data_IF_420484239928
#
_entry.id   IF_420484239928
#
_cell.length_a   1.000
_cell.length_b   1.000
_cell.length_c   1.000
_cell.angle_alpha   90.00
_cell.angle_beta   90.00
_cell.angle_gamma   90.00
#
_symmetry.space_group_name_H-M   'P 1'
#
loop_
_entity.id
_entity.type
_entity.pdbx_description
1 polymer ?
#
# COMPACT_ATOMS: atom_id res chain seq x y z
N UNK A 1 55.27 -12.38 11.55
CA UNK A 1 54.86 -12.69 12.95
C UNK A 1 55.02 -11.11 13.45
N UNK A 2 53.43 -10.99 13.54
CA UNK A 2 53.53 -9.26 14.20
C UNK A 2 51.96 -9.49 14.82
N UNK A 3 51.84 -9.87 16.31
CA UNK A 3 50.25 -10.10 17.02
C UNK A 3 50.21 -9.03 17.34
N UNK A 4 48.99 -8.53 17.05
CA UNK A 4 48.14 -7.23 17.63
C UNK A 4 46.79 -7.96 18.62
N UNK A 5 47.09 -7.54 19.77
CA UNK A 5 46.29 -7.56 20.98
C UNK A 5 45.16 -7.16 20.78
N UNK A 6 44.15 -8.02 20.62
CA UNK A 6 42.60 -6.68 20.88
C UNK A 6 41.99 -6.21 22.37
N UNK A 7 42.17 -5.04 22.98
CA UNK A 7 41.65 -4.59 24.36
C UNK A 7 40.14 -4.27 24.44
N UNK A 8 39.49 -5.19 25.05
CA UNK A 8 38.32 -5.24 25.17
C UNK A 8 37.85 -4.58 26.70
N UNK A 9 37.52 -2.82 26.47
CA UNK A 9 36.58 -2.27 27.09
C UNK A 9 35.46 -2.41 27.61
N UNK A 10 35.32 -2.74 28.88
CA UNK A 10 33.91 -3.45 29.66
C UNK A 10 33.32 -1.31 30.01
N UNK A 11 31.86 -1.60 29.33
CA UNK A 11 31.64 -0.25 29.97
C UNK A 11 30.40 -0.84 30.78
N UNK A 12 30.29 -0.63 32.15
CA UNK A 12 29.51 -0.59 33.49
C UNK A 12 28.39 0.13 33.18
N UNK A 13 26.79 -0.70 33.13
CA UNK A 13 25.62 -0.20 32.93
C UNK A 13 25.31 0.16 34.40
N UNK A 14 25.09 1.35 35.24
CA UNK A 14 24.17 2.06 35.77
C UNK A 14 23.15 2.20 35.69
N UNK A 15 21.95 1.45 36.72
CA UNK A 15 20.46 1.95 36.43
C UNK A 15 20.09 2.46 37.73
N UNK A 16 19.35 4.15 37.50
CA UNK A 16 19.02 4.50 38.57
C UNK A 16 17.40 3.76 38.91
N UNK A 17 17.15 3.49 40.02
CA UNK A 17 15.99 3.16 41.00
C UNK A 17 15.17 4.14 40.46
N UNK A 18 13.96 4.33 40.60
CA UNK A 18 13.02 5.58 40.60
C UNK A 18 11.80 4.78 41.35
N UNK A 19 11.59 5.23 42.75
CA UNK A 19 10.43 4.26 43.91
C UNK A 19 8.61 4.93 43.43
N UNK A 20 8.26 4.23 43.94
CA UNK A 20 6.86 4.22 43.72
C UNK A 20 5.86 4.99 44.74
N UNK A 21 4.94 5.34 44.09
CA UNK A 21 4.33 6.68 45.35
C UNK A 21 2.41 6.33 45.01
N UNK A 22 2.31 5.16 45.92
CA UNK A 22 0.68 4.95 45.56
C UNK A 22 -0.06 6.47 46.63
N UNK A 23 -1.35 7.00 45.99
CA UNK A 23 -2.06 7.44 46.73
C UNK A 23 -3.16 7.22 46.81
N UNK A 24 -4.18 6.54 47.75
CA UNK A 24 -5.59 5.71 47.61
C UNK A 24 -6.21 7.18 48.46
N UNK A 25 -7.45 7.11 48.19
CA UNK A 25 -8.84 8.05 49.03
C UNK A 25 -9.85 7.29 47.99
N UNK A 26 -10.85 6.29 48.80
CA UNK A 26 -11.69 6.50 49.58
C UNK A 26 -12.87 7.22 49.33
N UNK A 27 -13.85 6.61 49.34
CA UNK A 27 -14.91 6.54 49.82
C UNK A 27 -16.24 8.09 49.80
N UNK A 28 -17.12 7.75 50.23
CA UNK A 28 -18.32 8.78 50.50
C UNK A 28 -19.91 8.25 49.66
N UNK A 29 -20.64 7.24 50.36
CA UNK A 29 -21.95 6.71 50.37
C UNK A 29 -22.75 8.17 50.74
N UNK A 30 -24.21 8.20 50.73
CA UNK A 30 -25.07 7.83 51.13
C UNK A 30 -25.86 9.01 50.82
N UNK A 31 -27.37 8.05 50.30
CA UNK A 31 -28.84 7.76 50.77
C UNK A 31 -29.82 9.28 50.92
N UNK A 32 -31.08 9.13 50.28
CA UNK A 32 -32.18 8.84 50.95
C UNK A 32 -33.20 9.29 50.09
N UNK A 33 -33.97 8.31 49.66
CA UNK A 33 -35.59 8.04 49.63
C UNK A 33 -36.32 9.53 49.98
N UNK A 34 -37.33 9.52 49.27
CA UNK A 34 -38.83 8.92 49.29
C UNK A 34 -39.35 9.75 48.32
N UNK A 35 -40.59 9.25 47.91
CA UNK A 35 -41.99 8.84 48.00
C UNK A 35 -43.16 9.54 47.45
N UNK A 36 -44.18 8.86 47.18
CA UNK A 36 -45.48 9.33 47.08
C UNK A 36 -46.30 10.01 45.63
N UNK A 37 -46.89 9.45 45.01
CA UNK A 37 -47.98 9.38 45.21
C UNK A 37 -49.13 9.71 43.60
N UNK A 38 -50.10 8.33 43.18
CA UNK A 38 -50.29 8.39 42.12
C UNK A 38 -51.32 9.33 41.66
N UNK A 39 -51.78 9.53 40.26
CA UNK A 39 -52.86 9.01 39.89
C UNK A 39 -53.26 8.91 38.26
N UNK A 40 -53.88 8.00 37.65
CA UNK A 40 -54.32 7.99 36.77
C UNK A 40 -54.82 8.77 35.75
N UNK A 41 -54.60 8.97 34.49
CA UNK A 41 -55.50 8.77 33.26
C UNK A 41 -55.32 8.42 32.10
N UNK A 42 -56.23 7.15 31.75
CA UNK A 42 -56.26 6.42 30.14
C UNK A 42 -56.47 7.60 29.22
N UNK A 43 -55.47 7.59 28.02
CA UNK A 43 -56.08 7.77 26.71
C UNK A 43 -55.63 7.71 25.41
N UNK A 44 -55.63 6.15 24.82
CA UNK A 44 -56.24 5.81 23.23
C UNK A 44 -54.50 6.44 22.31
N UNK A 45 -54.01 5.17 22.10
CA UNK A 45 -54.22 4.59 20.69
C UNK A 45 -53.63 6.13 19.31
N UNK A 46 -52.33 5.65 19.62
CA UNK A 46 -51.47 5.68 18.40
C UNK A 46 -50.40 4.93 17.96
N UNK A 47 -51.11 3.89 17.34
CA UNK A 47 -49.82 2.97 16.44
C UNK A 47 -48.71 3.93 16.34
N UNK A 48 -47.41 4.49 16.09
CA UNK A 48 -46.52 4.98 15.03
C UNK A 48 -45.84 3.28 14.76
N UNK A 49 -46.25 3.05 13.36
CA UNK A 49 -45.52 2.22 12.54
C UNK A 49 -44.17 2.53 12.67
N UNK A 50 -42.72 1.93 13.63
CA UNK A 50 -41.67 2.07 13.51
C UNK A 50 -41.54 1.81 11.88
N UNK A 51 -40.77 2.41 11.15
CA UNK A 51 -40.67 1.52 9.66
C UNK A 51 -39.07 1.02 10.19
N UNK A 52 -39.17 -0.25 10.09
CA UNK A 52 -37.48 -0.96 10.72
C UNK A 52 -36.77 -0.39 9.02
N UNK A 53 -35.52 0.11 9.74
CA UNK A 53 -34.67 0.51 8.74
C UNK A 53 -34.31 -0.42 8.24
N UNK A 54 -33.32 -0.57 7.19
CA UNK A 54 -32.71 -1.91 6.46
C UNK A 54 -31.75 -2.41 7.56
N UNK A 55 -31.50 -3.66 8.26
CA UNK A 55 -31.38 -4.23 8.91
C UNK A 55 -30.20 -4.81 7.80
N UNK A 56 -28.94 -4.30 7.98
CA UNK A 56 -27.88 -5.00 7.41
C UNK A 56 -27.81 -6.95 7.80
N UNK A 57 -28.43 -7.44 7.29
CA UNK A 57 -27.85 -9.02 7.34
C UNK A 57 -26.90 -8.88 6.81
N UNK A 58 -25.68 -9.16 7.62
CA UNK A 58 -24.38 -9.59 7.84
C UNK A 58 -24.46 -11.06 7.66
N UNK A 59 -24.36 -11.44 6.15
CA UNK A 59 -24.39 -12.83 6.06
C UNK A 59 -22.84 -13.54 6.62
N UNK A 60 -23.47 -14.75 7.88
CA UNK A 60 -22.11 -15.51 8.20
C UNK A 60 -21.25 -15.65 7.16
N UNK A 61 -19.85 -14.82 7.19
CA UNK A 61 -18.77 -15.99 5.94
C UNK A 61 -18.84 -17.40 6.27
N UNK A 62 -18.54 -17.86 5.45
CA UNK A 62 -18.79 -19.10 4.71
C UNK A 62 -17.95 -19.76 5.81
N UNK A 63 -17.63 -21.06 6.37
CA UNK A 63 -16.48 -22.00 6.83
C UNK A 63 -15.58 -22.45 5.48
N UNK A 64 -14.01 -21.64 5.54
CA UNK A 64 -13.29 -22.09 4.55
C UNK A 64 -12.03 -22.06 4.67
N UNK A 65 -10.94 -22.06 3.72
CA UNK A 65 -9.47 -22.50 4.00
C UNK A 65 -9.14 -21.08 4.33
N UNK A 66 -7.89 -21.65 5.17
CA UNK A 66 -7.29 -20.14 5.45
C UNK A 66 -6.58 -19.24 4.01
N UNK A 67 -7.01 -18.25 4.91
CA UNK A 67 -6.30 -16.77 3.13
C UNK A 67 -4.79 -16.62 3.62
N UNK A 68 -3.93 -17.41 2.95
CA UNK A 68 -2.58 -16.42 3.46
C UNK A 68 -2.31 -15.70 2.06
N UNK A 69 -1.89 -14.22 3.12
CA UNK A 69 -1.35 -13.28 1.95
C UNK A 69 0.42 -12.46 2.65
N UNK A 70 0.58 -12.25 1.65
CA UNK A 70 1.99 -11.05 2.21
C UNK A 70 2.31 -10.32 1.02
N UNK A 71 2.96 -8.90 1.69
CA UNK A 71 3.21 -8.01 0.93
C UNK A 71 4.74 -8.59 0.34
N UNK A 72 4.86 -8.42 -0.42
CA UNK A 72 6.20 -7.50 -1.11
C UNK A 72 7.21 -6.83 -0.28
N UNK A 73 8.52 -7.15 -0.07
CA UNK A 73 9.59 -6.62 0.53
C UNK A 73 9.92 -4.87 0.57
N UNK A 74 8.91 -4.69 0.61
CA UNK A 74 9.18 -2.86 0.84
C UNK A 74 7.57 -2.13 1.44
N UNK A 75 7.67 -1.06 1.92
CA UNK A 75 6.94 -0.81 2.97
C UNK A 75 5.64 -0.52 2.63
N UNK A 76 4.75 0.04 1.36
CA UNK A 76 3.70 0.04 0.89
C UNK A 76 3.01 -1.13 0.80
N UNK A 77 3.82 -2.08 -0.29
CA UNK A 77 3.06 -3.14 -0.27
C UNK A 77 2.88 -4.41 0.57
N UNK A 78 3.66 -3.89 1.63
CA UNK A 78 3.53 -4.52 3.45
C UNK A 78 2.33 -3.79 4.34
N UNK A 79 2.13 -2.82 4.17
CA UNK A 79 1.12 -2.08 4.57
C UNK A 79 -0.31 -2.34 3.50
N UNK A 80 -0.41 -2.61 2.27
CA UNK A 80 -1.45 -3.22 1.68
C UNK A 80 -2.07 -4.42 2.55
N UNK A 81 -0.95 -5.35 2.50
CA UNK A 81 -1.17 -6.89 2.68
C UNK A 81 -2.36 -6.69 4.43
N UNK A 82 -1.33 -5.83 4.96
CA UNK A 82 -1.80 -5.32 6.50
C UNK A 82 -2.86 -5.06 6.49
N UNK A 83 -3.84 -4.13 5.96
CA UNK A 83 -5.09 -3.08 5.21
C UNK A 83 -6.14 -4.65 4.95
N UNK A 84 -5.44 -5.63 3.80
CA UNK A 84 -6.52 -6.50 2.77
C UNK A 84 -6.43 -7.48 4.07
N UNK A 85 -5.48 -8.04 4.73
CA UNK A 85 -5.74 -8.85 5.62
C UNK A 85 -6.03 -8.96 7.07
N UNK A 86 -6.00 -7.67 7.67
CA UNK A 86 -6.83 -7.32 8.81
C UNK A 86 -8.07 -6.93 8.55
N UNK A 87 -8.61 -6.40 7.61
CA UNK A 87 -9.91 -6.40 7.18
C UNK A 87 -10.64 -7.89 6.59
N UNK A 88 -10.22 -8.41 5.93
CA UNK A 88 -10.87 -9.84 6.51
C UNK A 88 -10.83 -10.68 7.34
N UNK A 89 -9.76 -10.58 8.14
CA UNK A 89 -10.03 -11.06 9.63
C UNK A 89 -11.35 -10.17 10.51
N UNK A 90 -11.34 -9.14 10.32
CA UNK A 90 -12.40 -8.67 11.11
C UNK A 90 -13.94 -8.86 10.15
N UNK A 91 -14.23 -9.32 9.26
CA UNK A 91 -15.45 -9.60 8.52
C UNK A 91 -15.71 -11.09 8.88
N UNK A 92 -14.38 -11.96 9.05
CA UNK A 92 -14.58 -13.30 9.85
C UNK A 92 -13.80 -14.11 9.36
N UNK A 93 -13.49 -14.05 8.17
CA UNK A 93 -12.23 -14.63 7.23
C UNK A 93 -11.31 -15.19 8.35
N UNK A 94 -10.81 -16.43 8.14
CA UNK A 94 -9.80 -17.27 8.46
C UNK A 94 -8.61 -16.89 7.70
N UNK A 95 -7.68 -15.97 8.29
CA UNK A 95 -6.53 -14.96 7.30
C UNK A 95 -5.31 -15.22 8.22
N UNK A 96 -4.30 -15.35 7.63
CA UNK A 96 -2.80 -15.66 7.67
C UNK A 96 -2.03 -14.74 6.80
N UNK A 97 -1.49 -13.50 7.64
CA UNK A 97 -0.66 -12.61 7.37
C UNK A 97 0.71 -13.15 7.32
N UNK A 98 1.67 -13.48 6.40
CA UNK A 98 2.86 -13.78 6.45
C UNK A 98 3.85 -12.53 6.43
N UNK A 99 4.96 -13.36 6.96
CA UNK A 99 6.09 -12.48 6.51
C UNK A 99 6.33 -12.00 5.44
N UNK A 100 6.57 -10.83 5.32
CA UNK A 100 7.05 -10.10 3.71
C UNK A 100 8.49 -10.61 3.14
N UNK A 101 8.11 -11.18 1.77
CA UNK A 101 9.53 -11.34 0.89
C UNK A 101 9.31 -11.70 -0.38
N UNK A 102 10.07 -11.22 -0.65
CA UNK A 102 10.45 -11.16 -2.39
C UNK A 102 9.62 -10.06 -3.06
N UNK A 103 9.49 -10.20 -4.35
CA UNK A 103 9.22 -9.24 -5.10
C UNK A 103 7.57 -9.93 -6.39
N UNK A 104 7.34 -9.33 -7.06
CA UNK A 104 6.44 -9.54 -7.59
C UNK A 104 6.27 -11.01 -7.91
N UNK A 105 7.44 -11.47 -9.10
CA UNK A 105 7.71 -12.83 -9.41
C UNK A 105 7.60 -14.03 -8.76
N UNK A 106 8.22 -13.61 -7.20
CA UNK A 106 7.78 -14.60 -6.05
C UNK A 106 6.15 -14.72 -5.16
N UNK A 107 5.59 -13.48 -5.67
CA UNK A 107 4.30 -13.48 -5.03
C UNK A 107 3.12 -14.31 -6.19
N UNK A 108 3.19 -14.06 -7.48
CA UNK A 108 3.17 -14.77 -8.37
C UNK A 108 2.87 -16.27 -8.35
N UNK A 109 4.94 -16.56 -8.35
CA UNK A 109 5.13 -17.83 -8.02
C UNK A 109 4.15 -18.59 -6.33
N UNK A 110 4.13 -17.45 -5.91
CA UNK A 110 3.38 -18.12 -4.55
C UNK A 110 1.97 -18.54 -4.84
N UNK A 111 1.62 -17.33 -5.52
CA UNK A 111 0.21 -18.26 -6.02
C UNK A 111 -0.34 -19.53 -6.78
N UNK A 112 0.98 -19.32 -8.01
CA UNK A 112 1.04 -20.64 -8.86
C UNK A 112 1.03 -22.15 -8.22
N UNK A 113 1.94 -22.13 -7.03
CA UNK A 113 2.36 -23.01 -6.05
C UNK A 113 1.73 -23.45 -5.28
N UNK A 114 0.32 -22.05 -4.79
CA UNK A 114 -0.61 -22.59 -3.38
C UNK A 114 0.27 -22.14 -2.06
N UNK A 115 0.92 -21.26 -2.79
CA UNK A 115 2.03 -20.96 -1.38
C UNK A 115 1.27 -19.98 -0.24
N UNK A 116 0.82 -19.17 -1.66
CA UNK A 116 -0.19 -17.93 -1.59
C UNK A 116 -1.78 -18.11 -1.87
N UNK A 117 -2.60 -17.42 -1.16
CA UNK A 117 -3.83 -17.07 -1.48
C UNK A 117 -4.49 -15.95 -2.34
N UNK A 118 -3.87 -15.40 -1.65
CA UNK A 118 -4.38 -13.78 -1.77
C UNK A 118 -2.78 -12.77 -2.05
N UNK A 119 -2.83 -12.39 -3.34
CA UNK A 119 -2.18 -10.61 -3.38
C UNK A 119 -2.75 -10.04 -3.85
N UNK A 120 -2.14 -8.50 -3.25
CA UNK A 120 -2.43 -7.04 -3.66
C UNK A 120 -0.95 -6.74 -4.60
N UNK A 121 -1.17 -6.63 -6.06
CA UNK A 121 -0.23 -5.75 -7.00
C UNK A 121 -0.76 -4.64 -7.53
N UNK A 122 0.48 -4.54 -8.57
CA UNK A 122 0.47 -3.26 -9.26
C UNK A 122 0.13 -3.70 -10.58
N UNK A 123 -1.22 -3.64 -11.20
CA UNK A 123 -1.90 -3.72 -12.56
C UNK A 123 -0.44 -3.70 -13.84
N UNK A 124 -0.24 -2.92 -13.79
CA UNK A 124 0.78 -2.07 -14.92
C UNK A 124 2.19 -3.23 -14.68
N UNK A 125 2.70 -3.66 -13.40
CA UNK A 125 3.60 -4.13 -13.16
C UNK A 125 3.36 -5.61 -12.73
N UNK A 126 2.36 -5.88 -13.26
CA UNK A 126 1.31 -7.79 -13.46
C UNK A 126 1.73 -7.92 -14.86
N UNK A 127 1.81 -6.68 -16.05
CA UNK A 127 1.50 -6.42 -17.53
C UNK A 127 2.80 -7.16 -17.66
N UNK A 128 3.90 -6.43 -17.34
CA UNK A 128 4.99 -6.45 -17.55
C UNK A 128 5.49 -7.90 -17.57
N UNK A 129 5.34 -8.47 -16.21
CA UNK A 129 5.28 -9.54 -16.06
C UNK A 129 4.49 -11.15 -16.40
N UNK A 130 3.25 -10.91 -16.76
CA UNK A 130 2.74 -12.14 -17.13
C UNK A 130 2.25 -12.07 -18.76
N UNK A 131 2.36 -10.67 -19.27
CA UNK A 131 2.29 -10.23 -20.88
C UNK A 131 3.26 -9.11 -21.41
N UNK A 132 4.85 -9.65 -21.71
CA UNK A 132 5.87 -8.69 -21.51
C UNK A 132 5.72 -8.38 -23.20
N UNK A 133 4.74 -8.94 -23.95
CA UNK A 133 4.52 -9.00 -24.97
C UNK A 133 3.31 -7.56 -25.58
N UNK A 134 2.66 -7.20 -24.55
CA UNK A 134 1.57 -6.69 -24.66
C UNK A 134 2.11 -4.61 -24.70
N UNK A 135 1.86 -3.77 -25.25
CA UNK A 135 2.22 -2.56 -25.34
C UNK A 135 2.05 -1.81 -23.74
N UNK A 136 2.98 -1.60 -23.20
CA UNK A 136 2.05 -0.59 -21.92
C UNK A 136 1.47 0.25 -22.49
N UNK A 137 0.12 0.57 -21.15
CA UNK A 137 -0.94 1.61 -21.60
C UNK A 137 -1.08 2.57 -20.09
N UNK A 138 -1.47 3.41 -20.34
CA UNK A 138 -2.15 4.94 -19.30
C UNK A 138 -3.55 3.82 -19.05
N UNK A 139 -4.31 3.17 -19.68
CA UNK A 139 -5.21 3.07 -19.49
C UNK A 139 -5.71 1.39 -18.52
N UNK A 140 -5.97 1.98 -17.16
CA UNK A 140 -5.78 0.96 -16.38
C UNK A 140 -7.24 -0.60 -16.98
N UNK A 141 -8.46 -0.25 -17.48
CA UNK A 141 -9.08 -1.04 -18.24
C UNK A 141 -8.45 -2.12 -19.63
N UNK A 142 -7.58 -1.28 -20.15
CA UNK A 142 -6.90 -2.27 -21.43
C UNK A 142 -6.24 -3.45 -20.50
N UNK A 143 -5.39 -2.88 -19.26
CA UNK A 143 -4.29 -3.13 -18.46
C UNK A 143 -5.15 -4.83 -18.03
N UNK A 144 -6.42 -4.80 -17.29
CA UNK A 144 -7.11 -5.82 -16.66
C UNK A 144 -7.75 -6.76 -17.85
N UNK A 145 -7.78 -6.15 -18.99
CA UNK A 145 -8.29 -7.02 -19.88
C UNK A 145 -6.82 -8.01 -20.43
N UNK A 146 -6.07 -7.64 -20.12
CA UNK A 146 -5.04 -8.40 -20.70
C UNK A 146 -4.46 -9.32 -19.73
N UNK A 147 -3.91 -8.94 -18.37
CA UNK A 147 -3.63 -9.23 -17.21
C UNK A 147 -4.67 -10.63 -16.59
N UNK A 148 -5.91 -10.07 -16.75
CA UNK A 148 -6.76 -11.20 -15.88
C UNK A 148 -6.84 -12.19 -16.45
N UNK A 149 -7.33 -12.87 -17.92
CA UNK A 149 -6.91 -14.28 -19.21
C UNK A 149 -5.61 -14.81 -18.19
N UNK A 150 -4.32 -14.20 -18.36
CA UNK A 150 -2.94 -14.61 -17.86
C UNK A 150 -3.16 -15.10 -16.48
N UNK A 151 -3.89 -14.04 -15.34
CA UNK A 151 -3.95 -15.23 -13.97
C UNK A 151 -4.69 -15.96 -13.95
N UNK A 152 -5.92 -16.52 -14.70
CA UNK A 152 -6.75 -17.21 -15.22
C UNK A 152 -6.14 -18.42 -15.31
N UNK A 153 -4.83 -18.27 -16.24
CA UNK A 153 -4.18 -19.21 -16.99
C UNK A 153 -3.60 -20.36 -15.67
N UNK A 154 -3.19 -19.25 -14.57
CA UNK A 154 -2.36 -20.06 -13.33
C UNK A 154 -3.14 -20.03 -12.18
N UNK A 155 -4.62 -20.17 -12.70
CA UNK A 155 -5.28 -20.43 -11.46
C UNK A 155 -5.83 -19.84 -10.14
N UNK A 156 -5.65 -18.31 -10.45
CA UNK A 156 -5.90 -16.92 -10.26
C UNK A 156 -6.65 -16.46 -11.04
N UNK A 157 -8.01 -15.52 -9.95
CA UNK A 157 -8.44 -14.72 -9.98
C UNK A 157 -8.53 -13.14 -9.95
N UNK A 158 -7.97 -12.11 -11.33
CA UNK A 158 -7.56 -10.40 -10.81
C UNK A 158 -9.53 -10.17 -10.65
N UNK A 159 -9.75 -9.30 -9.35
CA UNK A 159 -10.24 -8.98 -9.07
C UNK A 159 -10.12 -7.17 -9.28
N UNK A 160 -11.71 -6.24 -8.65
CA UNK A 160 -11.84 -5.21 -9.55
C UNK A 160 -10.66 -3.79 -8.74
N UNK A 161 -9.95 -3.59 -9.21
CA UNK A 161 -8.92 -2.43 -8.81
C UNK A 161 -9.29 -1.54 -8.17
N UNK A 162 -8.34 -0.62 -7.17
CA UNK A 162 -8.46 0.63 -6.44
C UNK A 162 -8.32 1.35 -7.64
N UNK A 163 -8.76 2.80 -6.74
CA UNK A 163 -8.89 4.12 -7.72
C UNK A 163 -7.48 4.62 -7.40
N UNK A 164 -6.68 3.92 -6.03
CA UNK A 164 -5.44 4.11 -6.15
C UNK A 164 -4.20 3.67 -6.69
N UNK A 165 -3.44 4.84 -7.00
CA UNK A 165 -2.30 4.75 -8.07
C UNK A 165 -0.81 4.46 -7.66
N UNK A 166 -0.26 4.05 -7.85
CA UNK A 166 1.58 4.01 -7.15
C UNK A 166 2.28 4.27 -8.74
N UNK A 167 2.34 5.03 -9.27
CA UNK A 167 2.91 4.67 -10.72
C UNK A 167 4.56 5.84 -10.50
N UNK A 168 5.06 5.04 -11.76
CA UNK A 168 6.70 5.19 -12.16
C UNK A 168 6.55 6.98 -11.78
N UNK A 169 7.61 7.76 -11.53
CA UNK A 169 7.66 9.23 -11.54
C UNK A 169 8.48 10.04 -12.00
N UNK A 170 8.74 10.60 -13.10
CA UNK A 170 10.10 11.20 -13.09
C UNK A 170 10.11 12.79 -12.46
N UNK A 171 11.02 12.72 -11.11
CA UNK A 171 11.01 13.70 -10.21
C UNK A 171 11.87 14.15 -10.57
N UNK A 172 12.33 16.09 -10.46
CA UNK A 172 12.65 17.03 -10.54
C UNK A 172 13.34 17.44 -9.28
N UNK A 173 13.72 18.68 -8.93
CA UNK A 173 13.93 19.45 -7.87
C UNK A 173 13.02 20.26 -8.13
N UNK A 174 12.48 20.82 -7.03
CA UNK A 174 11.25 21.73 -7.59
C UNK A 174 11.36 23.39 -7.91
N UNK A 175 12.74 23.60 -8.12
CA UNK A 175 13.20 24.84 -8.59
C UNK A 175 13.69 24.95 -10.12
N UNK A 176 13.16 23.51 -10.31
CA UNK A 176 13.25 23.11 -12.37
C UNK A 176 12.05 23.95 -12.52
N UNK A 177 12.85 24.51 -14.33
CA UNK A 177 11.75 25.09 -14.90
C UNK A 177 10.98 24.18 -16.21
N UNK A 178 11.10 23.02 -15.78
CA UNK A 178 10.82 21.66 -16.80
C UNK A 178 9.16 21.64 -16.03
N UNK A 179 8.14 21.17 -17.06
CA UNK A 179 7.00 20.72 -16.24
C UNK A 179 6.68 19.33 -16.89
N UNK A 180 7.25 19.35 -17.72
CA UNK A 180 6.84 17.62 -18.82
C UNK A 180 8.38 17.21 -18.83
N UNK A 181 8.52 15.41 -19.24
CA UNK A 181 9.07 14.72 -19.06
C UNK A 181 9.99 14.84 -20.70
N UNK A 182 8.99 15.51 -21.22
CA UNK A 182 9.92 16.47 -22.90
C UNK A 182 10.03 17.70 -22.95
N UNK A 183 9.95 18.25 -21.46
CA UNK A 183 10.89 19.46 -21.58
C UNK A 183 12.62 19.18 -21.17
N UNK A 184 12.99 18.09 -20.78
CA UNK A 184 14.21 17.69 -19.98
C UNK A 184 15.16 17.33 -21.26
N UNK A 185 14.44 16.93 -22.95
CA UNK A 185 15.15 16.73 -24.08
C UNK A 185 16.43 17.56 -24.36
N UNK A 186 17.29 17.43 -24.39
CA UNK A 186 18.24 18.74 -24.62
C UNK A 186 19.09 19.40 -23.91
N UNK A 187 18.65 18.87 -22.40
CA UNK A 187 19.35 19.22 -20.91
C UNK A 187 20.43 18.08 -20.79
N UNK A 188 21.55 18.54 -20.11
CA UNK A 188 22.47 17.36 -19.62
C UNK A 188 22.23 17.00 -18.42
N UNK A 189 21.12 16.37 -17.79
CA UNK A 189 20.86 15.74 -17.10
C UNK A 189 21.28 14.05 -16.61
N UNK A 190 22.07 14.32 -15.12
CA UNK A 190 22.36 13.11 -14.73
C UNK A 190 21.03 12.45 -14.28
N UNK A 191 20.80 11.15 -14.72
CA UNK A 191 19.50 10.69 -14.22
C UNK A 191 20.02 9.58 -13.23
N UNK A 192 18.93 9.13 -11.98
CA UNK A 192 19.26 8.64 -10.73
C UNK A 192 17.97 7.67 -10.97
N UNK A 193 18.13 6.67 -10.95
CA UNK A 193 17.70 5.71 -10.99
C UNK A 193 17.96 4.11 -10.35
N UNK A 194 16.56 2.82 -9.86
CA UNK A 194 17.00 1.56 -9.55
C UNK A 194 18.11 1.07 -10.52
N UNK A 195 18.54 -0.53 -10.87
CA UNK A 195 19.45 -1.00 -11.38
C UNK A 195 18.44 -1.39 -12.63
N UNK A 196 17.27 -1.77 -12.12
CA UNK A 196 16.13 -2.38 -13.02
C UNK A 196 15.72 -1.47 -14.06
N UNK A 197 16.21 0.12 -14.01
CA UNK A 197 15.65 1.08 -14.62
C UNK A 197 16.60 0.70 -15.96
N UNK A 198 17.83 0.62 -15.78
CA UNK A 198 18.41 0.93 -16.82
C UNK A 198 17.83 -0.36 -18.26
N UNK A 199 17.33 -1.67 -17.93
CA UNK A 199 16.75 -2.80 -18.77
C UNK A 199 15.34 -2.83 -18.92
N UNK A 200 14.56 -1.63 -18.53
CA UNK A 200 13.41 -1.39 -18.33
C UNK A 200 12.26 -0.63 -19.62
N UNK A 201 11.88 -1.32 -20.79
CA UNK A 201 11.56 -0.44 -21.31
C UNK A 201 10.22 0.65 -21.12
N UNK A 202 10.19 1.14 -19.92
CA UNK A 202 9.03 1.54 -18.93
C UNK A 202 9.92 2.60 -18.63
N UNK A 203 11.53 2.81 -18.30
CA UNK A 203 11.97 3.41 -17.44
C UNK A 203 12.98 4.08 -18.84
N UNK A 204 14.56 3.76 -18.35
CA UNK A 204 15.87 4.46 -19.02
C UNK A 204 15.66 4.26 -20.70
N UNK A 205 14.95 2.99 -20.95
CA UNK A 205 14.87 2.85 -22.86
C UNK A 205 14.13 3.58 -23.46
N UNK A 206 12.98 3.88 -23.06
CA UNK A 206 12.05 4.40 -23.31
C UNK A 206 12.50 6.18 -23.13
N UNK A 207 12.74 6.58 -21.97
CA UNK A 207 13.19 7.91 -21.82
C UNK A 207 14.20 8.34 -23.20
N UNK A 208 15.06 7.25 -23.50
CA UNK A 208 15.67 7.28 -24.33
C UNK A 208 15.61 7.03 -25.77
N UNK A 209 14.09 6.37 -26.34
CA UNK A 209 13.69 5.93 -27.27
C UNK A 209 13.35 7.13 -28.28
N UNK A 210 14.15 7.51 -29.66
CA UNK A 210 13.52 8.71 -30.02
C UNK A 210 12.47 8.69 -30.61
N UNK A 211 11.52 7.70 -30.57
CA UNK A 211 10.00 7.80 -30.79
C UNK A 211 9.26 8.08 -29.78
N UNK A 212 9.73 7.97 -28.63
CA UNK A 212 8.98 8.21 -27.51
C UNK A 212 9.28 9.57 -26.63
N UNK A 213 10.67 9.89 -25.67
CA UNK A 213 10.96 11.05 -25.58
C UNK A 213 12.49 11.76 -26.28
N UNK A 214 13.50 10.55 -26.47
CA UNK A 214 14.86 10.86 -27.17
C UNK A 214 15.81 11.26 -26.48
N UNK A 215 15.34 11.24 -24.92
CA UNK A 215 16.24 12.14 -23.87
C UNK A 215 17.65 11.50 -23.82
N UNK A 216 18.51 12.05 -24.10
CA UNK A 216 19.94 11.93 -23.95
C UNK A 216 20.57 12.05 -22.43
N UNK A 217 20.50 11.73 -21.59
CA UNK A 217 21.57 11.89 -20.33
C UNK A 217 22.96 11.85 -20.37
N UNK A 218 23.45 12.73 -19.73
CA UNK A 218 25.10 12.98 -19.28
C UNK A 218 25.56 12.12 -18.60
N UNK A 219 24.70 11.58 -17.69
CA UNK A 219 25.03 9.94 -17.24
C UNK A 219 23.90 9.17 -16.66
N UNK A 220 24.32 7.81 -16.06
CA UNK A 220 22.94 7.51 -15.03
C UNK A 220 23.60 6.97 -13.87
N UNK A 221 23.02 7.30 -12.58
CA UNK A 221 23.15 6.49 -11.75
C UNK A 221 22.62 5.74 -10.81
N UNK A 222 23.22 4.53 -10.99
CA UNK A 222 22.45 3.32 -9.93
C UNK A 222 22.60 3.94 -8.62
N UNK A 223 20.89 3.76 -7.80
CA UNK A 223 20.51 4.18 -6.93
C UNK A 223 19.79 2.98 -6.18
N UNK A 224 19.61 2.48 -4.84
CA UNK A 224 18.71 1.98 -4.08
C UNK A 224 17.54 2.90 -3.99
N UNK A 225 16.17 2.07 -4.33
CA UNK A 225 15.12 2.28 -4.35
C UNK A 225 15.10 3.28 -2.90
N UNK A 226 13.82 4.03 -3.12
CA UNK A 226 13.77 5.05 -1.52
C UNK A 226 14.44 5.58 -1.59
N UNK A 227 14.67 6.50 -0.22
CA UNK A 227 15.33 7.81 0.43
C UNK A 227 16.60 8.09 -0.27
N UNK A 228 17.09 7.34 -0.66
CA UNK A 228 18.32 7.46 -1.24
C UNK A 228 18.28 8.07 -3.10
N UNK A 229 17.15 7.97 -3.46
CA UNK A 229 16.67 9.07 -4.73
C UNK A 229 16.67 11.06 -4.15
N UNK A 230 15.93 10.60 -3.15
CA UNK A 230 15.74 12.10 -2.59
C UNK A 230 16.96 12.90 -1.95
N UNK A 231 17.99 11.78 -1.22
CA UNK A 231 19.13 12.28 -0.87
C UNK A 231 20.28 12.81 -2.25
N UNK A 232 20.09 11.95 -3.17
CA UNK A 232 21.12 12.13 -4.28
C UNK A 232 20.63 13.55 -5.47
N UNK A 233 19.26 13.57 -5.33
CA UNK A 233 18.61 14.51 -5.76
C UNK A 233 18.79 16.31 -5.36
N UNK A 234 18.49 16.06 -3.54
CA UNK A 234 18.80 17.51 -2.84
C UNK A 234 20.53 17.36 -2.92
N UNK A 235 21.09 16.70 -2.86
CA UNK A 235 22.76 16.99 -3.12
C UNK A 235 23.26 17.53 -4.20
N UNK A 236 22.32 17.49 -5.39
CA UNK A 236 22.47 17.76 -7.16
C UNK A 236 24.10 16.45 -7.27
N UNK A 237 23.59 15.53 -6.42
CA UNK A 237 24.47 14.28 -7.63
C UNK A 237 23.94 14.17 -8.44
N UNK A 238 22.59 14.14 -8.84
CA UNK A 238 21.69 13.99 -9.59
C UNK A 238 20.70 14.71 -10.20
N UNK A 239 20.10 15.09 -11.40
CA UNK A 239 19.52 16.05 -12.13
C UNK A 239 17.93 15.81 -11.78
N UNK A 240 17.53 14.36 -11.78
CA UNK A 240 16.41 14.01 -12.35
C UNK A 240 16.32 12.50 -11.35
N UNK A 241 15.27 11.67 -11.16
CA UNK A 241 15.17 10.29 -10.54
C UNK A 241 14.15 9.80 -11.39
N UNK A 242 13.76 8.62 -11.67
CA UNK A 242 13.05 8.16 -11.32
C UNK A 242 12.37 7.62 -10.16
N UNK A 243 11.40 7.69 -9.65
CA UNK A 243 10.44 7.08 -8.85
C UNK A 243 9.32 6.80 -8.61
N UNK A 244 8.66 6.35 -7.62
CA UNK A 244 7.02 6.67 -7.68
C UNK A 244 6.39 7.40 -7.21
N UNK A 245 5.23 7.88 -7.80
CA UNK A 245 4.13 8.66 -7.34
C UNK A 245 3.68 9.33 -6.33
N UNK A 246 3.73 7.87 -4.73
CA UNK A 246 3.50 7.91 -3.60
C UNK A 246 4.94 7.97 -2.66
N UNK A 247 6.21 8.33 -3.09
CA UNK A 247 6.94 8.63 -2.36
C UNK A 247 6.93 9.97 -1.38
N UNK A 248 6.90 9.97 0.48
CA UNK A 248 6.39 11.13 0.49
C UNK A 248 7.61 12.25 0.85
N UNK A 249 8.69 11.68 0.23
CA UNK A 249 9.74 12.86 0.35
C UNK A 249 9.45 13.99 -0.66
N UNK A 250 9.22 13.46 -2.04
CA UNK A 250 8.69 14.37 -2.96
C UNK A 250 8.43 15.53 -2.20
N UNK A 251 6.65 15.21 -1.59
CA UNK A 251 6.37 16.07 -1.01
C UNK A 251 7.11 16.93 0.07
N UNK A 252 7.70 16.30 1.06
CA UNK A 252 8.32 16.53 2.28
C UNK A 252 9.83 17.42 1.88
N UNK A 253 10.71 17.22 1.11
CA UNK A 253 11.45 17.78 0.49
C UNK A 253 11.46 18.91 -0.80
N UNK A 254 9.79 19.27 -1.04
CA UNK A 254 9.28 20.72 -2.08
C UNK A 254 9.83 19.90 -3.78
N UNK A 255 10.12 18.67 -4.18
CA UNK A 255 10.30 17.57 -5.16
C UNK A 255 9.43 18.23 -6.10
N UNK A 256 9.32 17.74 -7.34
CA UNK A 256 8.52 18.22 -8.89
C UNK A 256 8.37 16.94 -9.19
N UNK A 257 7.18 16.25 -9.31
CA UNK A 257 6.68 15.23 -10.64
C UNK A 257 6.31 16.07 -11.77
N UNK A 258 7.07 15.08 -13.24
CA UNK A 258 7.47 16.12 -14.02
C UNK A 258 5.77 15.58 -15.05
N UNK A 259 5.06 15.98 -15.80
CA UNK A 259 4.13 15.22 -16.40
C UNK A 259 4.58 14.37 -17.57
N UNK A 260 3.86 12.95 -17.35
CA UNK A 260 4.65 11.60 -18.46
C UNK A 260 3.50 12.14 -19.86
N UNK A 261 4.05 12.95 -20.78
CA UNK A 261 3.25 13.64 -21.87
C UNK A 261 3.06 13.23 -23.26
N UNK A 262 4.08 11.97 -22.78
CA UNK A 262 4.57 10.57 -23.78
C UNK A 262 3.36 9.47 -23.43
N UNK A 263 3.23 9.02 -22.31
CA UNK A 263 2.50 8.17 -21.80
C UNK A 263 3.24 6.61 -21.99
N UNK A 264 4.71 7.15 -21.15
CA UNK A 264 5.55 5.85 -21.19
C UNK A 264 5.15 4.85 -19.92
N UNK A 265 4.80 5.71 -18.81
CA UNK A 265 4.28 5.29 -17.43
C UNK A 265 3.05 4.44 -17.76
N UNK A 266 2.65 3.41 -17.74
CA UNK A 266 1.46 2.32 -17.50
C UNK A 266 0.76 3.16 -16.10
N UNK A 267 -0.77 2.42 -16.10
CA UNK A 267 -1.13 2.59 -15.26
C UNK A 267 -1.11 1.93 -14.11
N UNK A 268 -0.99 2.41 -12.30
CA UNK A 268 0.02 1.18 -11.56
C UNK A 268 -1.09 1.51 -10.38
N UNK A 269 -2.30 1.46 -10.86
CA UNK A 269 -3.77 0.59 -9.75
C UNK A 269 -3.48 -0.24 -8.84
N UNK A 270 -3.67 -0.53 -7.62
CA UNK A 270 -3.46 -2.17 -6.78
C UNK A 270 -4.77 -2.42 -7.03
N UNK A 271 -4.54 -3.77 -7.21
CA UNK A 271 -5.75 -5.03 -7.10
C UNK A 271 -5.44 -6.39 -6.83
N UNK A 272 -6.26 -6.31 -5.93
CA UNK A 272 -6.51 -7.76 -5.44
C UNK A 272 -6.49 -9.16 -6.11
N UNK A 273 -5.79 -10.12 -6.20
CA UNK A 273 -5.57 -11.32 -7.17
C UNK A 273 -5.77 -12.23 -6.09
N UNK A 274 -6.51 -13.08 -6.47
CA UNK A 274 -7.03 -14.28 -5.22
C UNK A 274 -7.09 -15.85 -6.16
N UNK A 275 -6.97 -16.75 -5.44
CA UNK A 275 -6.51 -18.31 -5.60
C UNK A 275 -8.29 -18.45 -6.43
N UNK A 276 -8.61 -18.98 -7.05
CA UNK A 276 -9.59 -19.23 -7.97
C UNK A 276 -10.53 -19.87 -6.97
N UNK A 277 -9.49 -21.32 -6.48
CA UNK A 277 -10.06 -22.13 -5.85
C UNK A 277 -10.81 -21.79 -4.56
N UNK A 278 -10.45 -20.71 -3.70
CA UNK A 278 -10.33 -20.32 -2.32
C UNK A 278 -11.61 -19.70 -2.87
N UNK A 279 -11.50 -18.37 -3.66
CA UNK A 279 -13.06 -17.07 -4.18
C UNK A 279 -13.61 -18.43 -4.69
N UNK A 280 -14.14 -19.46 -5.51
CA UNK A 280 -14.66 -20.30 -5.21
C UNK A 280 -15.66 -21.02 -4.11
N UNK A 281 -14.77 -21.39 -3.20
CA UNK A 281 -15.04 -21.73 -1.81
C UNK A 281 -15.58 -20.78 -0.88
N UNK A 282 -15.37 -19.36 -1.19
CA UNK A 282 -16.16 -18.86 0.03
C UNK A 282 -17.33 -17.67 -0.90
N UNK A 283 -17.07 -17.74 -2.23
CA UNK A 283 -17.94 -17.51 -3.17
C UNK A 283 -18.12 -15.96 -3.34
N UNK A 284 -19.03 -15.22 -4.25
CA UNK A 284 -19.36 -14.02 -4.27
C UNK A 284 -18.99 -13.12 -3.11
N UNK A 285 -19.41 -13.56 -1.89
CA UNK A 285 -19.06 -12.28 -0.76
C UNK A 285 -17.60 -11.90 -0.48
N UNK A 286 -16.51 -12.70 -0.85
CA UNK A 286 -15.76 -12.76 -0.67
C UNK A 286 -14.56 -11.76 -2.19
N UNK A 287 -15.73 -12.21 -2.95
CA UNK A 287 -15.25 -10.99 -3.85
C UNK A 287 -15.49 -9.44 -3.81
N UNK A 288 -16.90 -9.85 -3.13
CA UNK A 288 -17.66 -8.15 -2.67
C UNK A 288 -16.64 -7.38 -1.76
N UNK A 289 -16.56 -8.11 -0.73
CA UNK A 289 -15.46 -7.53 0.49
C UNK A 289 -14.42 -7.24 -0.27
N UNK A 290 -13.68 -7.83 -0.98
CA UNK A 290 -11.92 -6.98 -1.32
C UNK A 290 -12.39 -6.45 -2.47
N UNK A 291 -13.52 -6.41 -3.18
CA UNK A 291 -13.71 -5.31 -4.19
C UNK A 291 -14.38 -3.60 -3.15
N UNK A 292 -15.17 -3.86 -2.27
CA UNK A 292 -15.41 -2.79 -1.43
C UNK A 292 -14.27 -2.27 -0.52
N UNK A 293 -13.36 -2.83 -0.09
CA UNK A 293 -12.20 -2.28 0.13
C UNK A 293 -10.94 -1.60 -0.79
N UNK A 294 -11.03 -2.23 -2.23
CA UNK A 294 -10.27 -1.44 -2.98
C UNK A 294 -10.89 -0.46 -3.22
N UNK A 295 -12.32 -0.16 -3.84
CA UNK A 295 -12.92 0.81 -3.84
C UNK A 295 -12.62 2.26 -3.04
N UNK A 296 -12.45 1.91 -1.49
CA UNK A 296 -11.93 2.60 -0.80
C UNK A 296 -10.48 3.41 -0.73
N UNK A 297 -9.63 2.71 -0.94
CA UNK A 297 -8.18 2.95 -0.56
C UNK A 297 -8.03 3.93 -1.86
N UNK A 298 -7.69 5.24 -1.73
CA UNK A 298 -7.21 6.48 -2.84
C UNK A 298 -5.78 6.57 -2.52
N UNK A 299 -4.82 6.92 -3.67
CA UNK A 299 -3.37 7.33 -3.67
C UNK A 299 -3.02 7.95 -2.60
N UNK A 300 -4.04 9.12 -1.84
CA UNK A 300 -3.63 9.66 -0.71
C UNK A 300 -3.75 9.07 0.19
N UNK A 301 -4.47 7.93 0.52
CA UNK A 301 -3.90 6.68 1.72
C UNK A 301 -2.72 6.27 1.69
N UNK A 302 -2.39 5.76 0.19
CA UNK A 302 -0.87 5.10 0.10
C UNK A 302 -0.11 6.21 0.26
N UNK A 303 0.03 7.35 0.01
CA UNK A 303 1.18 8.48 0.43
C UNK A 303 1.14 8.73 1.87
N UNK A 304 -0.04 8.74 2.59
CA UNK A 304 -0.08 9.16 4.16
C UNK A 304 0.19 7.40 4.44
N UNK A 305 -0.05 6.01 4.15
CA UNK A 305 1.03 5.05 4.93
C UNK A 305 2.19 5.11 4.91
N UNK A 306 2.74 5.20 3.38
CA UNK A 306 4.22 6.03 2.97
C UNK A 306 4.68 6.99 3.97
N UNK A 307 3.80 7.97 4.32
CA UNK A 307 4.48 9.16 5.13
C UNK A 307 4.74 8.39 6.36
N UNK A 308 3.34 7.02 6.80
CA UNK A 308 3.88 6.97 8.40
C UNK A 308 5.23 5.73 8.60
N UNK A 309 5.22 4.90 7.75
CA UNK A 309 5.84 3.85 7.59
C UNK A 309 7.58 4.71 7.24
N UNK A 310 7.77 5.32 6.28
CA UNK A 310 9.31 5.73 5.63
C UNK A 310 9.69 6.52 6.31
N UNK A 311 8.93 7.87 6.96
CA UNK A 311 9.52 9.03 7.58
C UNK A 311 8.93 9.00 8.77
N UNK A 312 8.21 8.44 9.12
CA UNK A 312 7.70 8.15 10.99
C UNK A 312 8.23 7.19 11.88
N UNK A 313 8.69 6.47 10.38
CA UNK A 313 9.24 4.59 10.65
C UNK A 313 7.83 3.61 12.06
N UNK A 314 6.94 3.73 12.04
CA UNK A 314 5.62 3.09 12.47
C UNK A 314 5.39 2.14 11.65
N UNK A 315 5.09 1.12 12.25
CA UNK A 315 5.23 -0.44 11.99
C UNK A 315 3.71 -0.53 10.99
N UNK A 316 3.82 -1.36 9.80
CA UNK A 316 2.89 -1.29 9.01
C UNK A 316 1.35 -1.71 9.49
N UNK A 317 1.22 -2.61 10.38
CA UNK A 317 -0.04 -3.59 10.63
C UNK A 317 -0.89 -2.30 11.37
N UNK A 318 0.25 -1.47 12.39
CA UNK A 318 -0.44 -0.54 13.59
C UNK A 318 -1.07 0.58 12.03
N UNK A 319 -0.27 1.06 11.37
CA UNK A 319 -0.66 1.70 10.15
C UNK A 319 -1.57 1.15 9.78
N UNK A 320 -2.29 0.28 8.99
CA UNK A 320 -3.08 -0.65 9.14
C UNK A 320 -4.63 -0.59 9.50
N UNK A 321 -4.30 -0.63 11.11
CA UNK A 321 -5.12 -1.03 12.01
C UNK A 321 -5.90 0.69 12.49
N UNK A 322 -5.04 1.43 12.38
CA UNK A 322 -5.50 3.41 12.55
C UNK A 322 -6.35 3.56 11.65
N UNK A 323 -5.78 3.21 10.14
CA UNK A 323 -6.69 3.77 8.70
C UNK A 323 -8.11 3.18 8.63
N UNK A 324 -8.09 1.87 8.88
CA UNK A 324 -9.40 0.87 9.13
C UNK A 324 -10.06 1.20 9.83
N UNK A 325 -9.63 1.68 11.16
CA UNK A 325 -10.55 1.78 12.50
C UNK A 325 -10.90 3.55 11.79
N UNK A 326 -10.20 3.90 11.08
CA UNK A 326 -10.71 5.95 10.81
C UNK A 326 -11.69 5.66 9.69
N UNK A 327 -11.74 4.70 8.95
CA UNK A 327 -13.14 4.06 7.87
C UNK A 327 -14.31 3.74 8.24
N UNK A 328 -13.77 3.07 9.90
CA UNK A 328 -15.09 2.33 10.54
C UNK A 328 -15.10 0.62 9.81
N UNK A 329 -14.37 -0.13 9.69
CA UNK A 329 -14.44 -1.01 8.95
C UNK A 329 -14.26 -2.02 9.76
N UNK A 330 -13.51 -2.03 10.99
CA UNK A 330 -12.82 -3.08 12.14
C UNK A 330 -12.85 -2.52 13.28
#
# INVERSE_FOLDING_TARGET
MTTHSKRRTAVKLLAPLVAFGLVAAACGSDDDSSDSGADTTEASGAETSEAAGPESTDAAVPDGPTIRLRGQDFSEAITIAEVYGQYLDAKGYDVEILTPAGFRTEAIDGLTNGDLDLIVDYIGGSQAELAPDAPPTADPDEIVAVIGPAYEEIGATLLDYSPAVDGDAFVVRGDSEATTISDVAGLDYVLGASSQCAERPQCLIGLEDPEIYGITFADFVTLEFGPLLGEALSSNEVDAVVWNTTAPQITAEGFKVLEDDQGLFPAQNIAPIISSEVLATYGDQLAADLNELSALILTDDLLAWNTQTDIEFRESDAVATEWLQSKGLI
#
